data_IF_889828289286
#
_entry.id   IF_889828289286
#
_cell.length_a   1.000
_cell.length_b   1.000
_cell.length_c   1.000
_cell.angle_alpha   90.00
_cell.angle_beta   90.00
_cell.angle_gamma   90.00
#
_symmetry.space_group_name_H-M   'P 1'
#
loop_
_entity.id
_entity.type
_entity.pdbx_description
1 polymer ?
#
# COMPACT_ATOMS: atom_id res chain seq x y z
N UNK A 1 27.35 9.57 6.61
CA UNK A 1 26.14 9.80 7.04
C UNK A 1 25.54 9.41 6.47
N UNK A 2 23.92 8.63 6.97
CA UNK A 2 22.82 8.63 6.31
C UNK A 2 21.87 8.74 7.57
N UNK A 3 20.49 9.45 6.61
CA UNK A 3 19.24 10.03 7.22
C UNK A 3 18.17 9.15 7.46
N UNK A 4 17.42 9.34 8.34
CA UNK A 4 15.72 8.19 8.86
C UNK A 4 16.33 7.14 8.73
N UNK A 5 17.01 6.49 9.43
CA UNK A 5 17.34 5.00 9.63
C UNK A 5 16.62 4.43 11.06
N UNK A 6 15.44 4.01 10.55
CA UNK A 6 14.63 3.03 11.86
C UNK A 6 15.27 2.32 12.49
N UNK A 7 15.26 2.31 13.64
CA UNK A 7 16.39 0.98 14.64
C UNK A 7 17.34 1.48 14.33
N UNK A 8 18.06 2.59 13.86
CA UNK A 8 19.91 2.45 13.65
C UNK A 8 20.82 2.19 14.74
N UNK A 9 19.95 2.57 15.93
CA UNK A 9 21.01 1.83 17.40
C UNK A 9 20.07 1.71 18.32
N UNK A 10 20.27 0.46 19.16
CA UNK A 10 19.08 0.22 20.11
C UNK A 10 19.97 -0.65 20.68
N UNK A 11 19.59 -1.48 21.98
CA UNK A 11 19.49 -2.57 23.11
C UNK A 11 18.82 -3.51 23.23
N UNK A 12 17.95 -3.80 21.94
CA UNK A 12 17.15 -5.09 21.99
C UNK A 12 17.88 -5.97 21.18
N UNK A 13 18.79 -6.07 20.68
CA UNK A 13 19.70 -7.33 20.14
C UNK A 13 20.95 -7.02 20.60
N UNK A 14 21.73 -7.95 20.37
CA UNK A 14 23.29 -8.51 20.75
C UNK A 14 24.14 -7.33 19.70
N UNK A 15 23.68 -7.22 18.90
CA UNK A 15 24.36 -7.03 17.38
C UNK A 15 23.35 -5.90 16.50
N UNK A 16 23.59 -4.79 15.93
CA UNK A 16 23.37 -4.38 14.44
C UNK A 16 23.76 -4.47 13.50
N UNK A 17 23.22 -4.91 11.98
CA UNK A 17 23.92 -5.48 10.98
C UNK A 17 22.69 -3.90 10.11
N UNK A 18 23.25 -3.34 9.82
CA UNK A 18 23.41 -2.35 8.65
C UNK A 18 23.61 -2.99 7.32
N UNK A 19 22.61 -2.92 6.02
CA UNK A 19 22.88 -3.06 4.76
C UNK A 19 22.72 -1.97 4.32
N UNK A 20 24.04 -1.21 3.84
CA UNK A 20 24.27 -0.16 3.17
C UNK A 20 24.20 0.16 2.12
N UNK A 21 23.91 0.94 1.27
CA UNK A 21 24.41 1.63 -0.39
C UNK A 21 25.21 2.75 0.17
N UNK A 22 26.39 1.99 -0.83
CA UNK A 22 27.47 3.23 -0.39
C UNK A 22 28.80 3.10 -2.10
N UNK A 23 29.01 4.20 -2.68
CA UNK A 23 30.06 3.75 -3.52
C UNK A 23 31.33 3.41 -3.06
N UNK A 24 32.00 2.75 -3.90
CA UNK A 24 33.43 2.25 -3.83
C UNK A 24 34.32 3.61 -4.82
N UNK A 25 35.33 4.21 -4.29
CA UNK A 25 36.95 4.24 -5.05
C UNK A 25 36.07 4.31 -6.78
N UNK A 26 36.32 5.38 -7.40
CA UNK A 26 36.03 5.12 -8.75
C UNK A 26 34.86 4.70 -9.40
N UNK A 27 34.01 4.68 -8.51
CA UNK A 27 32.19 4.29 -9.15
C UNK A 27 31.85 5.14 -9.91
N UNK A 28 31.58 4.81 -11.17
CA UNK A 28 30.26 5.40 -11.79
C UNK A 28 29.38 6.57 -11.46
N UNK A 29 29.13 7.68 -11.97
CA UNK A 29 28.36 8.55 -11.09
C UNK A 29 27.05 8.41 -11.09
N UNK A 30 26.23 9.22 -10.30
CA UNK A 30 24.82 8.39 -10.50
C UNK A 30 24.21 7.25 -9.36
N UNK A 31 23.66 6.72 -9.81
CA UNK A 31 22.77 5.00 -9.39
C UNK A 31 23.68 3.79 -9.94
N UNK A 32 24.19 4.13 -10.99
CA UNK A 32 24.96 3.19 -11.61
C UNK A 32 26.27 2.43 -10.94
N UNK A 33 26.44 3.49 -9.82
CA UNK A 33 27.89 3.03 -8.78
C UNK A 33 27.70 3.04 -7.70
N UNK A 34 26.42 2.61 -7.41
CA UNK A 34 26.41 1.87 -5.75
C UNK A 34 26.17 0.25 -6.28
N UNK A 35 27.30 0.00 -4.90
CA UNK A 35 27.23 -1.12 -4.10
C UNK A 35 26.78 -1.16 -3.36
N UNK A 36 26.29 -2.47 -2.46
CA UNK A 36 25.61 -3.25 -1.03
C UNK A 36 27.01 -3.45 -0.43
N UNK A 37 26.77 -3.00 1.32
CA UNK A 37 27.58 -3.37 2.07
C UNK A 37 26.44 -3.79 3.44
N UNK A 38 27.32 -5.22 3.77
CA UNK A 38 26.94 -5.16 5.40
C UNK A 38 28.22 -4.95 6.44
N UNK A 39 27.30 -3.80 7.45
CA UNK A 39 28.14 -2.90 7.56
C UNK A 39 27.25 -3.26 9.25
N UNK A 40 28.11 -4.02 10.55
CA UNK A 40 27.74 -4.62 11.43
C UNK A 40 28.33 -3.51 12.70
N UNK A 41 27.19 -3.31 13.85
CA UNK A 41 27.74 -2.28 14.91
C UNK A 41 28.85 -2.73 15.71
N UNK A 42 28.89 -4.35 15.64
CA UNK A 42 30.16 -4.68 16.25
C UNK A 42 30.71 -5.63 15.43
N UNK A 43 31.73 -5.99 15.14
CA UNK A 43 32.65 -7.06 14.28
C UNK A 43 32.11 -8.49 14.53
N UNK A 44 32.04 -9.63 13.88
CA UNK A 44 31.90 -10.57 14.12
C UNK A 44 32.91 -11.60 14.01
N UNK A 45 33.47 -12.04 15.17
CA UNK A 45 34.71 -12.91 15.45
C UNK A 45 34.18 -14.14 14.51
N UNK A 46 35.28 -15.28 13.83
CA UNK A 46 34.93 -16.55 13.80
C UNK A 46 34.44 -17.29 13.93
N UNK A 47 33.84 -17.01 15.28
CA UNK A 47 33.31 -18.38 16.07
C UNK A 47 31.71 -17.68 16.38
N UNK A 48 31.88 -16.68 15.76
CA UNK A 48 30.32 -15.73 15.66
C UNK A 48 30.25 -14.93 16.97
N UNK A 49 30.81 -15.03 17.81
CA UNK A 49 31.24 -14.25 18.97
C UNK A 49 31.45 -12.71 18.72
N UNK A 50 30.74 -11.61 19.17
CA UNK A 50 30.97 -10.28 19.52
C UNK A 50 32.48 -10.05 19.62
N UNK A 51 32.73 -9.47 18.52
CA UNK A 51 34.90 -8.30 18.00
C UNK A 51 34.15 -7.33 18.28
N UNK A 52 35.56 -6.59 17.78
CA UNK A 52 35.96 -4.81 18.13
C UNK A 52 34.49 -4.12 17.93
N UNK A 53 33.94 -3.15 18.62
CA UNK A 53 33.14 -2.21 18.28
C UNK A 53 33.51 -1.33 16.89
N UNK A 54 32.82 -1.56 16.09
CA UNK A 54 32.83 -0.45 14.43
C UNK A 54 32.67 0.59 14.92
N UNK A 55 32.74 1.56 14.21
CA UNK A 55 32.60 2.69 14.10
C UNK A 55 31.33 3.18 13.59
N UNK A 56 30.30 3.03 13.76
CA UNK A 56 28.74 3.07 13.61
C UNK A 56 27.91 3.35 14.39
N UNK A 57 27.23 4.75 14.81
CA UNK A 57 26.49 4.98 15.51
C UNK A 57 25.54 6.35 15.10
N UNK A 58 24.85 6.88 16.08
CA UNK A 58 23.62 7.63 15.41
C UNK A 58 24.53 9.25 16.28
N UNK A 59 24.28 9.81 15.06
CA UNK A 59 24.39 11.22 15.19
C UNK A 59 23.36 11.85 16.06
N UNK A 60 22.08 12.07 15.82
CA UNK A 60 20.87 12.41 16.43
C UNK A 60 19.81 11.37 15.85
N UNK A 61 19.06 11.33 16.67
CA UNK A 61 17.37 11.11 16.95
C UNK A 61 16.19 11.95 16.39
N UNK A 62 15.95 12.14 14.72
CA UNK A 62 14.22 12.70 14.43
C UNK A 62 13.46 12.86 15.55
N UNK A 63 13.08 14.27 15.60
CA UNK A 63 11.66 14.60 16.54
C UNK A 63 10.15 14.00 15.31
N UNK A 64 9.41 13.32 15.08
CA UNK A 64 8.59 12.75 14.27
C UNK A 64 7.28 13.19 14.83
N UNK A 65 6.26 13.36 13.45
CA UNK A 65 5.10 13.19 13.68
C UNK A 65 3.99 12.06 14.48
N UNK A 66 4.66 10.93 14.14
CA UNK A 66 4.18 9.62 14.54
C UNK A 66 5.34 8.72 14.46
N UNK A 67 5.01 7.35 14.85
CA UNK A 67 5.44 6.54 15.38
C UNK A 67 6.76 6.63 16.09
N UNK A 68 6.53 7.77 17.25
CA UNK A 68 7.62 7.78 18.01
C UNK A 68 8.65 7.09 19.04
N UNK A 69 7.73 5.90 19.11
CA UNK A 69 8.69 4.85 19.77
C UNK A 69 9.67 3.85 19.10
N UNK A 70 9.60 4.32 17.89
CA UNK A 70 10.39 3.80 16.99
C UNK A 70 11.83 4.56 17.05
N UNK A 71 13.23 4.82 16.81
CA UNK A 71 13.80 6.07 17.09
C UNK A 71 14.03 5.82 15.29
N UNK A 72 14.04 6.73 14.87
CA UNK A 72 14.95 7.02 13.57
C UNK A 72 16.03 7.98 13.23
N UNK A 73 17.08 7.51 13.27
CA UNK A 73 18.54 7.93 13.44
C UNK A 73 19.20 8.61 12.39
N UNK A 74 19.89 9.57 12.66
CA UNK A 74 20.69 9.85 11.76
C UNK A 74 22.27 9.07 11.97
N UNK A 75 22.68 8.17 10.63
CA UNK A 75 24.09 7.53 11.28
C UNK A 75 24.78 7.92 10.71
N UNK A 76 25.77 7.59 11.38
CA UNK A 76 27.37 7.92 10.90
C UNK A 76 28.41 6.90 11.04
N UNK A 77 28.77 6.49 9.79
CA UNK A 77 29.76 5.42 9.36
C UNK A 77 31.50 5.64 9.18
N UNK A 78 31.73 6.65 9.75
CA UNK A 78 33.10 7.34 9.51
C UNK A 78 33.87 6.91 9.73
N UNK A 79 34.86 5.94 9.22
CA UNK A 79 35.82 4.81 9.20
C UNK A 79 35.20 3.33 9.68
N UNK A 80 33.92 3.05 9.82
CA UNK A 80 33.26 1.81 9.76
C UNK A 80 33.86 0.95 8.92
N UNK A 81 34.10 -0.13 8.82
CA UNK A 81 34.52 -1.45 8.82
C UNK A 81 33.15 -1.71 7.60
N UNK A 82 33.09 -2.54 6.40
CA UNK A 82 31.31 -2.94 5.92
C UNK A 82 32.52 -3.98 4.97
N UNK A 83 31.48 -4.92 4.48
CA UNK A 83 31.85 -5.90 3.71
C UNK A 83 30.79 -5.31 2.51
N UNK A 84 31.29 -6.18 1.48
CA UNK A 84 30.67 -6.12 0.21
C UNK A 84 29.54 -7.09 -0.07
N UNK A 85 28.27 -7.04 -0.63
CA UNK A 85 27.18 -8.04 -1.02
C UNK A 85 27.36 -7.86 -2.15
N UNK A 86 27.25 -9.26 -2.97
CA UNK A 86 27.58 -9.04 -4.72
C UNK A 86 28.63 -8.70 -5.41
N UNK A 87 28.24 -7.85 -6.69
CA UNK A 87 29.29 -7.28 -7.24
C UNK A 87 29.27 -5.76 -7.04
N UNK A 88 30.37 -4.56 -7.12
CA UNK A 88 30.24 -3.74 -7.21
C UNK A 88 29.50 -2.99 -7.86
N UNK A 89 28.95 -1.97 -8.12
CA UNK A 89 27.96 -1.25 -8.62
C UNK A 89 26.67 -2.02 -9.00
N UNK A 90 26.36 -3.28 -8.43
CA UNK A 90 25.13 -3.63 -8.47
C UNK A 90 24.51 -4.02 -7.30
N UNK A 91 24.62 -2.96 -6.35
CA UNK A 91 24.26 -2.96 -5.06
C UNK A 91 22.76 -2.35 -5.11
N UNK A 92 22.04 -1.70 -6.18
CA UNK A 92 20.65 -1.55 -6.05
C UNK A 92 19.95 -2.99 -6.52
N UNK A 93 20.04 -3.79 -7.66
CA UNK A 93 19.56 -4.93 -7.81
C UNK A 93 19.38 -5.33 -6.73
N UNK A 94 20.70 -6.16 -5.86
CA UNK A 94 20.97 -6.76 -4.71
C UNK A 94 19.90 -6.28 -3.49
N UNK A 95 20.07 -5.13 -3.24
CA UNK A 95 18.73 -4.38 -2.70
C UNK A 95 17.04 -4.92 -2.56
N UNK A 96 16.63 -5.31 -4.14
CA UNK A 96 15.21 -4.58 -4.83
C UNK A 96 15.14 -6.05 -4.00
N UNK A 97 16.11 -6.87 -3.63
CA UNK A 97 15.58 -8.12 -3.51
C UNK A 97 14.65 -8.43 -2.52
N UNK A 98 15.09 -7.61 -1.39
CA UNK A 98 14.63 -6.96 0.00
C UNK A 98 13.80 -6.35 -0.33
N UNK A 99 13.70 -4.75 -1.00
CA UNK A 99 12.80 -4.28 -1.02
C UNK A 99 11.29 -4.60 -1.34
N UNK A 100 11.30 -5.41 -2.02
CA UNK A 100 9.62 -6.39 -2.87
C UNK A 100 8.79 -6.49 -1.68
N UNK A 101 9.77 -7.55 -0.60
CA UNK A 101 8.85 -7.87 0.46
C UNK A 101 8.85 -6.79 1.65
N UNK A 102 9.83 -5.77 1.46
CA UNK A 102 9.51 -4.20 2.54
C UNK A 102 8.08 -3.46 2.23
N UNK A 103 7.89 -3.47 0.80
CA UNK A 103 6.84 -2.86 -0.19
C UNK A 103 5.74 -3.44 0.26
N UNK A 104 5.58 -5.04 0.42
CA UNK A 104 4.37 -5.55 0.70
C UNK A 104 4.17 -5.24 2.14
N UNK A 105 5.28 -5.07 2.92
CA UNK A 105 5.23 -5.05 4.67
C UNK A 105 4.39 -3.22 4.80
N UNK A 106 5.05 -2.30 3.82
CA UNK A 106 4.44 -1.30 3.92
C UNK A 106 2.71 -1.26 4.40
N UNK A 107 2.21 -2.33 3.29
CA UNK A 107 0.62 -2.39 2.37
C UNK A 107 -0.23 -3.27 3.94
N UNK A 108 0.92 -3.88 4.53
CA UNK A 108 0.47 -5.09 5.81
C UNK A 108 0.71 -3.65 6.48
N UNK A 109 1.40 -2.94 7.01
CA UNK A 109 1.58 -1.76 7.87
C UNK A 109 -0.11 -0.82 8.12
N UNK A 110 -0.03 -0.73 7.10
CA UNK A 110 -1.57 -0.02 6.51
C UNK A 110 -2.56 -0.71 6.89
N UNK A 111 -2.59 -1.67 6.52
CA UNK A 111 -3.61 -3.15 6.88
C UNK A 111 -4.18 -2.47 8.68
N UNK A 112 -2.93 -3.03 8.81
CA UNK A 112 -2.75 -3.11 11.06
C UNK A 112 -3.21 -2.01 11.43
N UNK A 113 -2.75 -1.09 10.80
CA UNK A 113 -3.23 0.38 11.70
C UNK A 113 -4.59 0.77 11.17
N UNK A 114 -5.11 0.25 10.29
CA UNK A 114 -6.31 0.47 9.54
C UNK A 114 -7.68 -0.36 10.26
N UNK A 115 -6.79 -1.70 10.47
CA UNK A 115 -8.04 -2.95 11.20
C UNK A 115 -8.79 -2.64 12.63
N UNK A 116 -6.78 -1.71 13.30
CA UNK A 116 -6.86 -1.64 14.44
C UNK A 116 -8.17 -0.33 14.84
N UNK A 117 -7.90 0.76 13.90
CA UNK A 117 -8.79 1.63 14.11
C UNK A 117 -10.13 1.48 14.15
N UNK A 118 -10.54 0.44 12.60
CA UNK A 118 -12.16 -0.15 12.74
C UNK A 118 -12.47 -0.46 13.72
N UNK A 119 -11.75 -1.55 14.64
CA UNK A 119 -12.50 -2.36 15.87
C UNK A 119 -12.83 -1.37 16.77
N UNK A 120 -11.66 -0.27 17.13
CA UNK A 120 -12.11 1.00 18.19
C UNK A 120 -13.44 1.84 17.85
N UNK A 121 -13.67 2.21 16.44
CA UNK A 121 -14.42 2.63 16.01
C UNK A 121 -15.93 2.14 15.91
N UNK A 122 -15.99 0.81 15.75
CA UNK A 122 -17.08 -0.06 15.40
C UNK A 122 -17.49 -0.30 17.51
N UNK A 123 -16.33 -0.34 17.92
CA UNK A 123 -16.92 -0.64 19.35
C UNK A 123 -17.65 0.76 19.97
N UNK A 124 -16.94 1.66 19.91
CA UNK A 124 -17.38 3.54 19.92
C UNK A 124 -19.03 3.16 19.57
N UNK A 125 -19.07 3.19 18.27
CA UNK A 125 -20.57 3.25 17.40
C UNK A 125 -21.41 2.28 18.38
N UNK A 126 -20.96 1.25 18.77
CA UNK A 126 -22.17 0.28 19.70
C UNK A 126 -22.45 1.05 20.62
N UNK A 127 -21.13 1.88 21.51
CA UNK A 127 -21.77 2.13 23.04
C UNK A 127 -22.10 3.55 23.04
N UNK A 128 -21.94 4.62 21.90
CA UNK A 128 -21.94 5.50 21.91
C UNK A 128 -23.54 5.79 21.79
N UNK A 129 -24.40 6.71 22.56
CA UNK A 129 -25.55 7.17 22.16
C UNK A 129 -25.79 8.29 21.77
N UNK A 130 -26.71 8.83 20.86
CA UNK A 130 -26.66 10.51 20.45
C UNK A 130 -27.80 10.27 19.43
N UNK A 131 -28.81 11.23 18.77
CA UNK A 131 -30.09 10.83 18.83
C UNK A 131 -30.51 9.62 18.67
N UNK A 132 -31.65 9.86 17.72
CA UNK A 132 -32.21 9.28 17.21
C UNK A 132 -32.37 8.19 15.69
N UNK A 133 -32.91 7.22 15.57
CA UNK A 133 -33.05 6.78 14.36
C UNK A 133 -34.71 7.76 13.42
N UNK A 134 -34.19 7.71 11.98
CA UNK A 134 -34.98 8.26 11.34
C UNK A 134 -36.48 7.48 11.30
N UNK A 135 -35.95 6.11 11.12
CA UNK A 135 -36.99 5.09 11.13
C UNK A 135 -37.78 4.89 12.70
N UNK A 136 -37.75 5.79 13.70
CA UNK A 136 -38.26 5.57 14.97
C UNK A 136 -37.30 5.11 15.68
N UNK A 137 -37.69 5.10 17.48
CA UNK A 137 -36.57 4.87 18.43
C UNK A 137 -36.32 3.15 18.57
N UNK A 138 -35.11 3.40 18.34
CA UNK A 138 -34.46 1.50 18.34
C UNK A 138 -34.07 1.21 19.46
N UNK A 139 -33.83 1.74 20.87
CA UNK A 139 -33.90 1.75 22.13
C UNK A 139 -34.48 2.55 22.94
N UNK A 140 -35.87 2.37 23.22
CA UNK A 140 -37.01 2.78 24.14
C UNK A 140 -36.65 2.90 25.63
N UNK A 141 -35.90 2.31 25.97
CA UNK A 141 -35.36 2.19 27.55
C UNK A 141 -33.94 2.75 27.79
N UNK A 142 -33.65 3.74 26.54
CA UNK A 142 -32.25 4.46 26.64
C UNK A 142 -32.49 5.77 26.20
N UNK A 143 -31.82 6.95 26.92
CA UNK A 143 -32.01 8.16 26.67
C UNK A 143 -31.82 8.56 25.29
N UNK A 144 -30.85 7.96 24.13
CA UNK A 144 -30.54 8.06 22.99
C UNK A 144 -30.17 6.59 22.00
N UNK A 145 -30.26 6.41 20.94
CA UNK A 145 -30.20 5.50 20.21
C UNK A 145 -28.66 5.81 20.38
N UNK A 146 -27.95 3.97 20.35
CA UNK A 146 -26.68 3.94 19.14
C UNK A 146 -26.34 4.28 18.17
N UNK A 147 -25.03 5.41 18.12
CA UNK A 147 -24.80 6.05 16.93
C UNK A 147 -24.69 4.87 15.48
N UNK A 148 -24.89 3.57 15.53
CA UNK A 148 -25.04 3.15 14.47
C UNK A 148 -25.98 3.19 13.64
N UNK A 149 -27.40 4.12 14.14
CA UNK A 149 -28.53 3.80 13.76
C UNK A 149 -28.48 5.22 12.42
N UNK A 150 -27.11 6.08 12.36
CA UNK A 150 -27.08 7.14 11.09
C UNK A 150 -26.57 6.76 10.10
N UNK A 151 -26.70 6.78 8.92
CA UNK A 151 -26.23 6.37 7.26
C UNK A 151 -24.60 6.51 7.59
N UNK A 152 -24.17 7.89 7.73
CA UNK A 152 -23.24 8.50 7.67
C UNK A 152 -21.95 7.26 8.42
N UNK A 153 -22.62 7.17 10.15
CA UNK A 153 -21.65 6.46 10.63
C UNK A 153 -21.32 4.67 9.89
N UNK A 154 -22.38 4.53 9.61
CA UNK A 154 -22.21 3.27 8.99
C UNK A 154 -21.82 3.15 7.76
N UNK A 155 -22.18 3.90 6.95
CA UNK A 155 -20.98 4.17 5.48
C UNK A 155 -19.71 4.68 6.01
N UNK A 156 -18.94 5.14 6.80
CA UNK A 156 -18.11 5.38 7.00
C UNK A 156 -17.08 4.02 7.95
N UNK A 157 -17.73 2.96 8.67
CA UNK A 157 -17.54 1.61 9.04
C UNK A 157 -17.43 0.91 8.37
N UNK A 158 -18.45 0.67 6.85
CA UNK A 158 -18.26 0.27 5.87
C UNK A 158 -17.12 -0.03 4.57
N UNK A 159 -17.07 1.58 4.38
CA UNK A 159 -15.99 1.95 3.94
C UNK A 159 -14.47 1.35 4.50
N UNK A 160 -14.64 1.56 5.32
CA UNK A 160 -13.10 1.00 6.31
C UNK A 160 -13.08 -0.62 6.05
N UNK A 161 -14.18 -0.85 6.60
CA UNK A 161 -14.48 -2.95 5.83
C UNK A 161 -14.18 -2.88 5.07
N UNK A 162 -14.37 -2.76 3.99
CA UNK A 162 -14.33 -3.06 2.64
C UNK A 162 -12.96 -3.11 2.17
N UNK A 163 -12.45 -1.98 2.53
CA UNK A 163 -11.22 -1.65 2.35
C UNK A 163 -10.12 -2.89 2.92
N UNK A 164 -10.42 -3.05 3.68
CA UNK A 164 -9.76 -3.57 5.05
C UNK A 164 -9.80 -5.67 4.45
N UNK A 165 -10.83 -6.16 4.35
CA UNK A 165 -11.17 -6.90 3.96
C UNK A 165 -10.27 -7.61 2.67
N UNK A 166 -10.38 -6.48 1.39
CA UNK A 166 -10.05 -6.55 0.26
C UNK A 166 -7.83 -6.38 0.28
N UNK A 167 -8.32 -5.30 1.08
CA UNK A 167 -6.46 -5.31 1.68
C UNK A 167 -5.74 -6.70 1.74
N UNK A 168 -6.33 -7.10 2.49
CA UNK A 168 -6.24 -8.74 3.48
C UNK A 168 -6.15 -9.74 2.77
N UNK A 169 -6.95 -9.67 1.36
CA UNK A 169 -7.09 -10.75 0.26
C UNK A 169 -5.78 -10.22 -0.17
N UNK A 170 -5.60 -9.20 -0.80
CA UNK A 170 -4.38 -8.74 -1.87
C UNK A 170 -3.26 -9.24 -1.14
N UNK A 171 -3.13 -8.74 -0.09
CA UNK A 171 -1.75 -8.60 0.46
C UNK A 171 -1.08 -10.02 0.47
N UNK A 172 -2.19 -11.05 1.37
CA UNK A 172 -2.54 -12.47 0.93
C UNK A 172 -1.83 -13.07 -0.17
N UNK A 173 -2.40 -12.62 -0.80
CA UNK A 173 -2.99 -13.13 -2.75
C UNK A 173 -1.42 -12.71 -3.57
N UNK A 174 -0.64 -11.34 -3.13
CA UNK A 174 0.79 -11.11 -2.92
C UNK A 174 1.84 -11.64 -2.88
N UNK A 175 1.68 -12.02 -1.11
CA UNK A 175 2.27 -13.17 -0.69
C UNK A 175 2.57 -14.13 -0.92
N UNK A 176 1.50 -14.90 -1.72
CA UNK A 176 1.44 -16.13 -2.39
C UNK A 176 2.12 -16.33 -3.53
N UNK A 177 2.71 -15.05 -4.31
CA UNK A 177 2.98 -14.58 -5.83
C UNK A 177 4.77 -14.89 -5.56
N UNK A 178 5.23 -14.20 -3.89
CA UNK A 178 6.16 -14.04 -3.53
C UNK A 178 6.79 -15.47 -3.22
N UNK A 179 6.08 -16.19 -2.59
CA UNK A 179 6.30 -17.71 -2.16
C UNK A 179 6.29 -18.46 -3.51
N UNK A 180 5.54 -18.47 -4.17
CA UNK A 180 5.79 -18.94 -5.69
C UNK A 180 7.17 -18.65 -6.30
N UNK A 181 7.37 -17.44 -6.34
CA UNK A 181 8.58 -16.81 -6.74
C UNK A 181 10.02 -18.14 -6.16
N UNK A 182 10.14 -17.99 -5.22
CA UNK A 182 11.18 -18.56 -4.12
C UNK A 182 11.27 -20.33 -4.25
N UNK A 183 9.87 -20.73 -3.89
CA UNK A 183 10.09 -22.46 -3.54
C UNK A 183 9.13 -23.28 -4.17
N UNK A 184 8.49 -22.55 -5.35
CA UNK A 184 7.99 -23.10 -6.61
C UNK A 184 9.47 -24.03 -7.43
N UNK A 185 9.30 -25.08 -8.10
CA UNK A 185 10.39 -25.54 -8.79
C UNK A 185 9.60 -26.07 -10.44
N UNK A 186 8.82 -25.20 -10.65
CA UNK A 186 7.63 -25.01 -11.93
C UNK A 186 8.34 -23.87 -12.58
N UNK A 187 9.28 -23.79 -13.42
CA UNK A 187 9.81 -22.54 -13.85
C UNK A 187 8.78 -21.74 -15.04
N UNK A 188 7.16 -21.82 -15.20
CA UNK A 188 6.59 -21.13 -15.94
C UNK A 188 5.60 -20.50 -14.76
N UNK A 189 5.33 -21.08 -13.90
CA UNK A 189 4.77 -20.41 -12.77
C UNK A 189 5.97 -19.54 -11.65
N UNK A 190 7.32 -19.92 -11.35
CA UNK A 190 7.41 -18.92 -11.53
C UNK A 190 7.65 -17.77 -12.06
N UNK A 191 8.10 -17.89 -13.62
CA UNK A 191 8.17 -16.56 -14.37
C UNK A 191 7.01 -15.94 -14.11
N UNK A 192 5.54 -16.72 -14.32
CA UNK A 192 4.23 -15.42 -14.13
C UNK A 192 4.36 -14.71 -12.45
N UNK A 193 4.58 -15.58 -11.68
CA UNK A 193 4.59 -15.19 -10.24
C UNK A 193 5.88 -13.72 -10.20
N UNK A 194 7.22 -14.16 -10.71
CA UNK A 194 7.29 -12.75 -10.60
C UNK A 194 7.01 -11.38 -11.66
N UNK A 195 6.14 -11.85 -12.98
CA UNK A 195 5.52 -10.55 -13.40
C UNK A 195 4.73 -9.92 -12.62
N UNK A 196 3.57 -10.95 -11.63
CA UNK A 196 2.90 -10.54 -10.69
C UNK A 196 2.96 -9.46 -9.68
N UNK A 197 4.56 -10.02 -9.28
CA UNK A 197 4.85 -9.64 -8.06
C UNK A 197 5.44 -7.71 -8.45
N UNK A 198 6.26 -8.03 -10.04
CA UNK A 198 6.67 -7.03 -10.12
C UNK A 198 5.18 -5.74 -10.43
N UNK A 199 4.38 -6.56 -11.49
CA UNK A 199 3.06 -5.42 -11.48
C UNK A 199 1.89 -5.08 -10.20
N UNK A 200 2.04 -5.97 -8.83
CA UNK A 200 1.25 -5.78 -8.23
C UNK A 200 2.24 -4.97 -6.77
N UNK A 201 3.34 -4.95 -6.44
CA UNK A 201 3.99 -4.42 -5.18
C UNK A 201 3.94 -2.67 -5.52
N UNK A 202 4.06 -2.00 -6.45
CA UNK A 202 3.68 -0.87 -6.55
C UNK A 202 2.33 -0.70 -5.99
N UNK A 203 1.60 -1.70 -6.08
CA UNK A 203 -0.19 -1.44 -5.53
C UNK A 203 -0.34 -1.88 -4.66
N UNK A 204 0.59 -2.62 -4.20
CA UNK A 204 0.55 -2.78 -2.93
C UNK A 204 1.02 -2.07 -1.60
N UNK A 205 1.76 -1.21 -1.87
CA UNK A 205 2.49 -0.23 -1.49
C UNK A 205 1.75 0.96 -1.03
N UNK A 206 1.59 1.48 -2.51
CA UNK A 206 0.78 2.76 -2.84
C UNK A 206 -1.10 2.51 -2.05
N UNK A 207 -1.45 1.94 -3.14
CA UNK A 207 -2.94 2.20 -3.05
C UNK A 207 -3.70 1.32 -1.20
N UNK A 208 -2.79 0.74 -0.87
CA UNK A 208 -3.07 -0.06 0.76
C UNK A 208 -3.01 1.13 1.54
N UNK A 209 -1.78 1.30 1.42
CA UNK A 209 -1.36 2.74 2.16
C UNK A 209 -2.59 3.96 2.08
N UNK A 210 -2.75 4.53 1.17
CA UNK A 210 -3.85 5.41 0.74
C UNK A 210 -5.19 5.35 1.27
N UNK A 211 -5.63 3.77 0.50
CA UNK A 211 -7.01 3.59 1.23
C UNK A 211 -7.07 3.10 2.98
N UNK A 212 -5.90 2.93 3.67
CA UNK A 212 -5.82 2.80 4.71
C UNK A 212 -5.46 3.72 6.01
N UNK A 213 -4.86 4.81 5.10
CA UNK A 213 -5.08 6.17 5.62
C UNK A 213 -6.12 6.85 5.79
N UNK A 214 -6.78 6.80 5.03
CA UNK A 214 -8.01 7.24 4.54
C UNK A 214 -9.66 6.67 5.41
N UNK A 215 -9.22 5.29 5.49
CA UNK A 215 -9.62 4.44 7.10
C UNK A 215 -9.09 5.57 8.26
N UNK A 216 -8.29 5.65 8.34
CA UNK A 216 -8.08 5.77 9.64
C UNK A 216 -8.62 7.42 10.42
N UNK A 217 -8.56 8.19 9.12
CA UNK A 217 -9.23 9.39 9.12
C UNK A 217 -11.33 8.91 9.21
N UNK A 218 -11.83 8.47 8.46
CA UNK A 218 -13.11 7.53 9.22
C UNK A 218 -13.16 7.14 10.06
N UNK A 219 -12.53 6.23 10.53
CA UNK A 219 -12.60 5.61 11.70
C UNK A 219 -12.51 6.62 13.31
N UNK A 220 -11.50 7.35 12.84
CA UNK A 220 -11.62 8.81 13.91
C UNK A 220 -12.65 9.80 14.04
N UNK A 221 -13.45 9.68 12.41
CA UNK A 221 -14.36 10.68 12.41
C UNK A 221 -16.05 10.16 12.73
N UNK A 222 -15.83 8.72 12.99
CA UNK A 222 -16.85 7.90 14.15
C UNK A 222 -16.69 8.42 15.50
N UNK A 223 -15.62 8.75 16.32
CA UNK A 223 -15.64 9.25 17.24
C UNK A 223 -15.96 10.52 17.61
N UNK A 224 -16.47 11.28 16.50
CA UNK A 224 -16.38 12.94 16.50
C UNK A 224 -15.86 13.60 17.30
N UNK A 225 -15.82 14.65 18.18
CA UNK A 225 -15.01 15.93 18.97
C UNK A 225 -14.00 14.62 19.85
N UNK A 226 -14.44 12.92 20.43
CA UNK A 226 -13.62 12.57 21.50
C UNK A 226 -12.33 12.18 20.59
N UNK A 227 -12.40 11.83 18.83
CA UNK A 227 -11.43 11.12 18.38
C UNK A 227 -10.32 11.96 17.83
N UNK A 228 -10.38 13.85 18.38
CA UNK A 228 -9.36 14.45 18.42
C UNK A 228 -8.57 14.52 19.45
N UNK A 229 -9.16 14.14 20.91
CA UNK A 229 -8.49 13.87 22.02
C UNK A 229 -7.63 12.67 22.18
N UNK A 230 -6.29 13.35 22.94
CA UNK A 230 -5.27 12.49 23.07
C UNK A 230 -5.59 11.42 23.74
N UNK A 231 -6.06 11.04 24.42
CA UNK A 231 -7.30 10.03 25.20
C UNK A 231 -6.99 9.01 24.66
N UNK A 232 -8.38 9.12 23.86
CA UNK A 232 -8.59 8.27 22.71
C UNK A 232 -8.04 7.68 21.75
N UNK A 233 -7.13 8.17 21.89
CA UNK A 233 -6.10 7.29 20.89
C UNK A 233 -6.27 7.78 19.27
N UNK A 234 -7.07 7.60 18.87
CA UNK A 234 -7.65 7.68 17.48
C UNK A 234 -6.47 8.52 16.41
N UNK A 235 -5.95 9.76 17.27
CA UNK A 235 -5.67 10.70 16.45
C UNK A 235 -4.46 10.08 16.18
N UNK A 236 -3.42 9.29 16.95
CA UNK A 236 -2.25 8.54 17.13
C UNK A 236 -2.50 7.69 15.32
N UNK A 237 -3.52 7.11 15.87
CA UNK A 237 -3.55 6.25 14.38
C UNK A 237 -3.48 6.79 13.13
N UNK A 238 -3.63 8.26 12.75
CA UNK A 238 -3.46 8.81 11.79
C UNK A 238 -2.15 9.70 11.71
N UNK A 239 -1.46 9.39 12.78
CA UNK A 239 -0.22 10.28 13.07
C UNK A 239 0.95 9.10 12.37
N UNK A 240 0.67 8.57 12.86
CA UNK A 240 1.41 6.88 12.96
C UNK A 240 1.38 6.48 11.20
N UNK A 241 0.21 6.57 11.11
CA UNK A 241 -0.10 5.83 9.59
C UNK A 241 0.74 6.82 8.29
N UNK A 242 0.61 7.98 8.64
CA UNK A 242 0.65 9.09 7.31
C UNK A 242 2.35 8.82 7.06
N UNK A 243 3.29 8.39 8.07
CA UNK A 243 4.61 8.07 6.94
C UNK A 243 4.54 6.83 6.12
N UNK A 244 3.86 6.30 6.27
CA UNK A 244 3.98 4.77 5.07
C UNK A 244 3.32 5.25 4.08
N UNK A 245 2.56 5.95 3.69
CA UNK A 245 2.13 7.18 2.52
C UNK A 245 4.16 7.34 1.36
N UNK A 246 4.81 8.20 2.48
CA UNK A 246 6.56 8.52 2.31
C UNK A 246 7.61 8.07 2.06
N UNK A 247 7.65 6.86 3.26
CA UNK A 247 8.93 6.22 3.04
C UNK A 247 8.62 5.13 2.48
N UNK A 248 9.78 3.87 1.85
CA UNK A 248 10.72 3.50 1.28
C UNK A 248 9.97 3.78 -0.03
N UNK A 249 9.61 4.96 -0.66
CA UNK A 249 9.68 5.19 -1.57
C UNK A 249 8.15 5.66 -2.13
N UNK A 250 7.97 7.34 -1.89
CA UNK A 250 6.86 7.54 -1.77
C UNK A 250 5.54 6.72 -2.42
N UNK A 251 4.14 7.11 -2.56
CA UNK A 251 3.48 6.50 -3.52
C UNK A 251 3.71 7.29 -4.76
N UNK A 252 3.60 8.27 -5.05
CA UNK A 252 4.06 8.83 -6.43
C UNK A 252 5.08 8.29 -6.85
N UNK A 253 5.82 7.76 -6.19
CA UNK A 253 7.66 7.11 -6.71
C UNK A 253 6.70 5.58 -7.11
N UNK A 254 5.64 5.19 -6.54
CA UNK A 254 5.23 3.64 -6.82
C UNK A 254 4.09 3.76 -7.86
N UNK A 255 3.99 4.87 -8.12
CA UNK A 255 2.56 5.18 -9.29
C UNK A 255 3.38 5.13 -10.34
N UNK A 256 5.00 5.89 -10.68
CA UNK A 256 5.60 6.18 -11.79
C UNK A 256 6.31 5.25 -11.98
N UNK A 257 6.69 3.88 -11.21
CA UNK A 257 7.27 2.86 -11.21
C UNK A 257 6.43 1.54 -12.15
N UNK A 258 5.25 1.78 -11.44
CA UNK A 258 3.63 1.17 -12.40
C UNK A 258 4.04 1.59 -13.86
N UNK A 259 3.79 2.84 -13.67
CA UNK A 259 3.17 3.10 -15.44
C UNK A 259 3.94 2.90 -16.30
N UNK A 260 5.43 3.43 -15.72
CA UNK A 260 6.93 3.33 -16.34
C UNK A 260 7.50 2.27 -16.63
N UNK A 261 7.92 1.45 -15.99
CA UNK A 261 8.64 0.28 -15.81
C UNK A 261 7.53 -0.86 -15.92
N UNK A 262 6.54 -0.98 -15.06
CA UNK A 262 5.83 -1.77 -15.04
C UNK A 262 4.65 -2.20 -15.96
N UNK A 263 4.31 -0.89 -16.84
CA UNK A 263 3.23 -0.74 -17.97
C UNK A 263 4.04 -0.63 -19.54
N UNK A 264 4.38 0.84 -19.76
CA UNK A 264 4.90 1.16 -20.36
C UNK A 264 6.13 0.40 -20.71
N UNK A 265 7.11 0.53 -20.31
CA UNK A 265 8.16 0.22 -20.78
C UNK A 265 8.25 -1.76 -20.81
N UNK A 266 7.32 -2.66 -21.01
CA UNK A 266 6.97 -3.73 -20.98
C UNK A 266 5.65 -4.09 -21.99
N UNK A 267 5.12 -3.23 -22.77
CA UNK A 267 4.32 -3.12 -23.83
C UNK A 267 2.99 -3.15 -22.83
N UNK A 268 2.73 -3.12 -21.48
CA UNK A 268 1.43 -3.97 -20.99
C UNK A 268 1.48 -5.20 -20.77
N UNK A 269 2.40 -5.79 -20.90
CA UNK A 269 2.23 -7.33 -21.11
C UNK A 269 1.96 -8.23 -19.87
N UNK A 270 2.33 -7.31 -18.71
CA UNK A 270 2.22 -8.22 -17.60
C UNK A 270 0.94 -7.71 -16.92
N UNK A 271 0.19 -6.22 -17.45
CA UNK A 271 -1.42 -6.20 -17.13
C UNK A 271 -2.10 -6.89 -18.05
N UNK A 272 -1.76 -7.20 -19.15
CA UNK A 272 -2.51 -8.77 -20.05
C UNK A 272 -2.51 -9.61 -19.37
N UNK A 273 -1.61 -10.65 -18.81
CA UNK A 273 -1.46 -11.56 -18.07
C UNK A 273 -2.43 -11.42 -16.94
N UNK A 274 -2.29 -10.48 -16.28
CA UNK A 274 -3.08 -10.06 -14.93
C UNK A 274 -4.55 -9.82 -15.06
N UNK A 275 -4.47 -9.18 -16.40
CA UNK A 275 -6.35 -9.40 -16.91
C UNK A 275 -7.09 -10.83 -17.02
N UNK A 276 -5.83 -11.27 -18.14
CA UNK A 276 -6.41 -12.96 -18.09
C UNK A 276 -6.87 -13.79 -16.97
N UNK A 277 -6.25 -13.73 -16.04
CA UNK A 277 -6.46 -14.18 -14.84
C UNK A 277 -7.73 -14.10 -14.50
N UNK A 278 -7.99 -12.64 -14.06
CA UNK A 278 -9.46 -11.72 -13.49
C UNK A 278 -10.41 -12.28 -14.09
N UNK A 279 -9.91 -12.31 -15.51
CA UNK A 279 -11.25 -12.57 -16.56
C UNK A 279 -11.78 -14.32 -16.26
N UNK A 280 -10.48 -15.10 -16.43
CA UNK A 280 -10.62 -16.44 -16.17
C UNK A 280 -11.41 -16.80 -15.37
N UNK A 281 -11.17 -15.87 -14.19
CA UNK A 281 -11.70 -16.06 -12.66
C UNK A 281 -13.25 -16.33 -12.66
N UNK A 282 -13.47 -14.74 -13.47
CA UNK A 282 -14.88 -14.05 -12.91
C UNK A 282 -15.67 -14.91 -14.25
N UNK A 283 -15.07 -15.07 -15.01
CA UNK A 283 -16.11 -16.20 -15.86
C UNK A 283 -16.39 -17.74 -15.64
N UNK A 284 -15.30 -18.02 -14.71
CA UNK A 284 -15.75 -19.25 -13.60
C UNK A 284 -16.70 -19.05 -12.48
N UNK A 285 -17.19 -17.60 -12.39
CA UNK A 285 -17.82 -17.76 -10.90
C UNK A 285 -19.49 -18.09 -11.63
N UNK A 286 -20.25 -18.62 -10.52
CA UNK A 286 -21.80 -19.01 -10.79
C UNK A 286 -22.66 -17.83 -11.22
N UNK A 287 -23.71 -18.06 -11.70
CA UNK A 287 -24.71 -17.11 -11.59
C UNK A 287 -25.05 -16.59 -10.49
N UNK A 288 -25.51 -17.01 -9.34
CA UNK A 288 -25.92 -16.28 -8.01
C UNK A 288 -24.68 -15.09 -7.44
N UNK A 289 -23.43 -14.88 -8.56
CA UNK A 289 -22.29 -14.18 -8.10
C UNK A 289 -22.45 -13.32 -9.34
N UNK A 290 -23.55 -13.11 -10.21
CA UNK A 290 -23.55 -11.91 -11.80
C UNK A 290 -22.87 -10.60 -11.06
N UNK A 291 -23.63 -10.13 -9.72
CA UNK A 291 -23.29 -8.84 -9.36
C UNK A 291 -21.71 -8.68 -9.56
N UNK A 292 -20.95 -9.47 -9.01
CA UNK A 292 -19.86 -8.77 -8.61
C UNK A 292 -18.88 -9.58 -9.77
N UNK A 293 -19.15 -10.69 -10.71
CA UNK A 293 -19.14 -11.10 -11.89
C UNK A 293 -18.75 -9.84 -12.52
N UNK A 294 -19.94 -9.57 -13.20
CA UNK A 294 -19.84 -8.70 -14.37
C UNK A 294 -19.46 -7.31 -14.03
N UNK A 295 -19.07 -6.64 -12.72
CA UNK A 295 -19.04 -5.56 -12.17
C UNK A 295 -17.32 -5.71 -12.46
N UNK A 296 -16.42 -6.94 -12.27
CA UNK A 296 -15.38 -7.24 -12.28
C UNK A 296 -14.70 -7.69 -13.85
N UNK A 297 -15.65 -8.22 -14.75
CA UNK A 297 -15.41 -8.12 -16.10
C UNK A 297 -15.17 -6.58 -16.91
N UNK A 298 -16.30 -6.03 -16.43
CA UNK A 298 -16.46 -4.38 -16.77
C UNK A 298 -15.11 -3.45 -16.03
N UNK A 299 -14.90 -3.94 -15.13
CA UNK A 299 -13.74 -3.15 -14.61
C UNK A 299 -12.18 -3.68 -15.52
N UNK A 300 -12.26 -5.05 -15.82
CA UNK A 300 -11.67 -5.18 -16.47
C UNK A 300 -11.21 -4.83 -17.87
N UNK A 301 -12.24 -4.52 -18.40
CA UNK A 301 -12.50 -4.46 -19.72
C UNK A 301 -11.60 -2.81 -19.47
N UNK A 302 -12.33 -1.73 -18.65
CA UNK A 302 -11.97 -0.76 -18.63
C UNK A 302 -10.41 -0.30 -18.47
N UNK A 303 -10.38 -0.69 -17.22
CA UNK A 303 -8.35 -0.88 -17.33
C UNK A 303 -7.78 -1.34 -18.13
N UNK A 304 -7.98 -2.21 -19.11
CA UNK A 304 -7.45 -2.67 -20.60
C UNK A 304 -7.34 -1.64 -21.36
N UNK A 305 -8.89 -0.71 -21.69
CA UNK A 305 -8.36 0.13 -22.81
C UNK A 305 -7.90 1.75 -21.82
N UNK A 306 -7.95 2.18 -20.55
CA UNK A 306 -7.37 2.46 -20.62
C UNK A 306 -5.28 2.63 -19.87
N UNK A 307 -4.67 1.09 -19.93
CA UNK A 307 -3.80 0.73 -20.14
C UNK A 307 -3.00 0.76 -21.60
N UNK A 308 -4.36 0.54 -22.70
CA UNK A 308 -3.99 1.09 -24.14
C UNK A 308 -3.81 2.25 -24.59
N UNK A 309 -4.64 3.51 -23.60
CA UNK A 309 -4.54 4.85 -23.86
C UNK A 309 -3.45 4.98 -23.52
N UNK A 310 -2.58 5.13 -21.91
CA UNK A 310 -1.85 5.03 -21.05
C UNK A 310 -0.42 5.27 -22.17
N UNK A 311 -0.50 3.93 -23.09
CA UNK A 311 0.83 3.44 -24.18
C UNK A 311 1.27 4.13 -24.85
N UNK A 312 -0.37 4.77 -25.67
CA UNK A 312 -0.25 5.22 -26.81
C UNK A 312 -0.28 7.30 -26.66
N UNK A 313 -0.64 7.40 -25.55
CA UNK A 313 -0.18 9.02 -24.94
C UNK A 313 1.43 9.14 -24.64
N UNK A 314 1.56 8.37 -24.13
CA UNK A 314 2.37 8.07 -23.24
C UNK A 314 4.33 8.28 -24.70
N UNK A 315 4.11 7.90 -25.50
CA UNK A 315 4.56 7.75 -26.96
C UNK A 315 4.62 9.26 -27.68
N UNK A 316 3.26 9.79 -27.37
CA UNK A 316 3.65 11.34 -28.10
C UNK A 316 3.79 12.13 -27.40
N UNK A 317 3.77 11.93 -25.71
CA UNK A 317 3.73 13.31 -24.85
C UNK A 317 4.71 12.10 -23.43
N UNK A 318 6.00 13.03 -23.13
CA UNK A 318 6.57 12.55 -22.21
C UNK A 318 6.72 13.31 -20.97
N UNK A 319 5.68 14.00 -20.60
CA UNK A 319 5.25 14.68 -19.53
C UNK A 319 3.45 13.52 -18.87
N UNK A 320 2.80 13.29 -19.91
CA UNK A 320 2.20 12.60 -19.58
C UNK A 320 2.15 11.29 -18.64
N UNK A 321 3.04 10.41 -18.42
CA UNK A 321 3.11 8.91 -17.10
C UNK A 321 3.26 10.19 -16.26
N UNK A 322 3.61 10.76 -15.95
CA UNK A 322 4.10 11.14 -14.50
C UNK A 322 2.69 12.16 -14.10
N UNK A 323 2.70 12.96 -15.22
CA UNK A 323 1.42 13.30 -14.51
C UNK A 323 -0.28 12.98 -14.16
N UNK A 324 -0.33 11.40 -14.50
CA UNK A 324 -1.47 10.59 -14.09
C UNK A 324 -0.96 9.22 -13.48
N UNK A 325 0.22 8.84 -12.94
CA UNK A 325 0.42 8.05 -12.71
C UNK A 325 -0.49 7.66 -11.28
N UNK A 326 -0.81 8.29 -10.67
CA UNK A 326 -1.41 8.64 -9.10
C UNK A 326 -2.55 7.85 -9.53
N UNK A 327 -3.07 8.14 -10.56
CA UNK A 327 -4.92 7.86 -10.78
C UNK A 327 -5.11 6.18 -11.44
N UNK A 328 -3.96 6.66 -12.35
CA UNK A 328 -3.80 5.19 -12.81
C UNK A 328 -3.54 3.47 -12.37
N UNK A 329 -2.42 4.08 -10.86
CA UNK A 329 -2.44 2.95 -10.10
C UNK A 329 -3.50 2.92 -8.94
N UNK A 330 -4.71 3.95 -8.79
CA UNK A 330 -5.84 3.55 -8.29
C UNK A 330 -6.64 3.11 -9.61
N UNK A 331 -7.18 3.24 -10.54
CA UNK A 331 -7.34 2.45 -11.65
C UNK A 331 -7.44 0.86 -11.40
N UNK A 332 -5.61 0.57 -11.01
CA UNK A 332 -5.33 -1.36 -11.22
C UNK A 332 -5.82 -1.04 -9.96
N UNK A 333 -5.62 -0.59 -8.63
CA UNK A 333 -6.11 -0.87 -7.36
C UNK A 333 -7.52 -1.10 -6.69
N UNK A 334 -8.52 -0.15 -7.71
CA UNK A 334 -10.00 -0.74 -7.47
C UNK A 334 -10.06 -2.06 -8.24
N UNK A 335 -9.63 -2.27 -9.25
CA UNK A 335 -10.19 -3.24 -10.17
C UNK A 335 -9.15 -5.00 -9.44
N UNK A 336 -7.67 -4.63 -8.58
CA UNK A 336 -7.37 -5.32 -8.05
C UNK A 336 -8.62 -5.73 -6.26
N UNK A 337 -9.29 -5.08 -6.19
CA UNK A 337 -10.15 -5.09 -5.22
C UNK A 337 -11.40 -5.97 -5.23
N UNK A 338 -11.56 -5.29 -6.79
CA UNK A 338 -12.89 -6.13 -6.94
C UNK A 338 -12.45 -7.87 -7.37
N UNK A 339 -11.38 -7.71 -8.47
CA UNK A 339 -10.60 -9.34 -8.00
C UNK A 339 -10.89 -10.18 -6.76
N UNK A 340 -10.50 -9.03 -5.44
CA UNK A 340 -10.31 -9.93 -4.50
C UNK A 340 -11.80 -10.30 -3.54
N UNK A 341 -12.76 -9.14 -3.86
CA UNK A 341 -14.50 -9.39 -3.66
C UNK A 341 -14.60 -10.83 -4.42
N UNK A 342 -14.58 -10.44 -5.90
CA UNK A 342 -15.09 -11.86 -6.49
C UNK A 342 -14.71 -13.34 -5.85
N UNK A 343 -13.20 -13.22 -5.67
CA UNK A 343 -12.51 -14.11 -4.63
C UNK A 343 -13.59 -14.60 -3.10
N UNK A 344 -13.80 -13.63 -2.58
CA UNK A 344 -14.00 -13.72 -1.39
C UNK A 344 -15.93 -13.67 -1.40
N UNK A 345 -16.25 -13.61 -2.34
CA UNK A 345 -17.64 -13.85 -2.48
C UNK A 345 -17.93 -15.38 -3.40
N UNK A 346 -16.77 -15.95 -3.61
CA UNK A 346 -16.89 -17.25 -4.38
C UNK A 346 -16.57 -18.21 -2.58
N UNK A 347 -15.97 -17.33 -2.15
CA UNK A 347 -15.25 -18.79 -0.86
C UNK A 347 -16.67 -18.33 -0.05
N UNK A 348 -17.51 -17.61 -0.07
CA UNK A 348 -18.64 -17.12 1.21
C UNK A 348 -19.65 -18.24 0.70
N UNK A 349 -20.25 -18.52 -1.24
CA UNK A 349 -21.68 -18.15 -1.12
C UNK A 349 -22.70 -20.05 -0.97
N UNK A 350 -21.82 -20.98 -0.74
CA UNK A 350 -22.22 -21.88 -0.48
C UNK A 350 -22.15 -22.21 1.26
N UNK A 351 -21.52 -21.42 2.06
CA UNK A 351 -21.52 -21.44 3.48
C UNK A 351 -22.82 -20.50 4.09
N UNK A 352 -22.89 -21.40 5.15
CA UNK A 352 -23.92 -20.68 5.95
C UNK A 352 -23.56 -19.85 7.12
N UNK A 353 -24.06 -19.05 7.92
CA UNK A 353 -23.92 -18.02 9.12
C UNK A 353 -23.90 -16.60 8.54
N UNK A 354 -23.85 -15.91 9.49
CA UNK A 354 -23.96 -14.20 9.45
C UNK A 354 -22.50 -13.91 9.08
N UNK A 355 -21.32 -14.41 9.36
CA UNK A 355 -19.98 -14.67 8.81
C UNK A 355 -19.80 -14.08 6.64
N UNK A 356 -20.25 -15.33 6.76
CA UNK A 356 -20.29 -15.79 4.88
C UNK A 356 -21.65 -14.48 4.66
N UNK A 357 -22.36 -14.44 4.86
CA UNK A 357 -23.99 -13.92 4.29
C UNK A 357 -22.82 -12.35 4.49
N UNK A 358 -23.11 -11.82 5.60
CA UNK A 358 -21.65 -10.61 5.60
C UNK A 358 -20.92 -10.15 4.78
N UNK A 359 -20.30 -11.19 4.42
CA UNK A 359 -19.22 -11.00 3.22
C UNK A 359 -19.80 -10.75 1.87
N UNK A 360 -20.66 -11.76 1.34
CA UNK A 360 -21.56 -11.48 0.01
C UNK A 360 -22.36 -9.81 0.38
N UNK A 361 -22.74 -9.34 1.56
CA UNK A 361 -23.31 -8.02 1.26
C UNK A 361 -22.09 -7.16 1.32
N UNK A 362 -21.22 -7.53 1.90
CA UNK A 362 -19.82 -6.35 1.80
C UNK A 362 -19.13 -6.23 0.27
N UNK A 363 -19.37 -7.24 -0.55
CA UNK A 363 -18.93 -7.47 -1.60
C UNK A 363 -19.99 -6.44 -2.99
N UNK A 364 -20.95 -6.50 -2.50
CA UNK A 364 -22.23 -5.68 -3.14
C UNK A 364 -21.97 -4.31 -2.76
N UNK A 365 -21.87 -3.99 -1.47
CA UNK A 365 -21.55 -2.50 -1.43
C UNK A 365 -20.06 -1.72 -1.53
N UNK A 366 -19.20 -2.90 -1.80
CA UNK A 366 -17.85 -2.62 -2.62
C UNK A 366 -18.49 -2.30 -4.12
N UNK A 367 -19.66 -3.62 -4.70
CA UNK A 367 -19.56 -2.78 -6.32
C UNK A 367 -20.56 -1.55 -6.34
N UNK A 368 -21.30 -1.41 -5.51
CA UNK A 368 -22.03 -0.12 -5.56
C UNK A 368 -21.26 1.06 -5.23
N UNK A 369 -20.87 0.98 -4.11
CA UNK A 369 -20.50 2.20 -4.10
C UNK A 369 -18.83 3.05 -3.42
N UNK A 370 -18.09 1.86 -4.20
CA UNK A 370 -16.07 2.07 -3.67
C UNK A 370 -16.14 1.77 -5.42
N UNK A 371 -16.71 0.60 -5.98
CA UNK A 371 -15.54 0.19 -7.30
C UNK A 371 -16.32 1.65 -8.55
N UNK A 372 -17.04 2.20 -8.46
CA UNK A 372 -17.66 3.43 -8.91
C UNK A 372 -16.75 4.52 -9.25
N UNK A 373 -15.39 4.92 -7.93
CA UNK A 373 -14.48 5.88 -8.14
C UNK A 373 -13.53 5.32 -9.16
N UNK A 374 -13.60 3.99 -9.75
CA UNK A 374 -12.95 4.14 -11.64
C UNK A 374 -13.07 4.69 -12.63
N UNK A 375 -14.19 5.24 -12.47
CA UNK A 375 -14.60 6.09 -13.78
C UNK A 375 -14.36 7.95 -13.30
N UNK A 376 -14.03 7.84 -11.61
CA UNK A 376 -13.18 9.29 -11.91
C UNK A 376 -11.87 9.43 -12.33
N UNK A 377 -11.32 7.73 -11.96
CA UNK A 377 -9.59 7.80 -12.15
C UNK A 377 -9.85 7.80 -13.64
N UNK A 378 -10.25 7.14 -14.25
CA UNK A 378 -10.21 6.86 -15.91
C UNK A 378 -10.71 8.24 -16.32
N UNK A 379 -11.04 8.87 -15.85
CA UNK A 379 -11.73 10.52 -16.15
C UNK A 379 -10.31 11.09 -16.05
N UNK A 380 -9.75 11.16 -14.83
CA UNK A 380 -8.53 12.04 -14.63
C UNK A 380 -7.59 11.74 -15.19
N UNK A 381 -7.10 10.44 -15.75
CA UNK A 381 -6.09 10.16 -16.69
C UNK A 381 -6.45 10.49 -17.86
N UNK A 382 -7.48 10.54 -18.54
CA UNK A 382 -7.93 10.90 -19.86
C UNK A 382 -7.92 12.85 -19.86
N UNK A 383 -7.65 13.49 -18.87
CA UNK A 383 -7.64 14.47 -19.00
C UNK A 383 -6.46 15.01 -19.35
N UNK A 384 -5.26 14.12 -19.02
CA UNK A 384 -4.06 14.35 -19.59
C UNK A 384 -3.00 15.00 -18.49
N UNK A 385 -1.95 15.73 -19.40
CA UNK A 385 -0.96 16.08 -18.43
C UNK A 385 -1.00 17.79 -18.64
N UNK A 386 -1.40 18.27 -19.41
CA UNK A 386 -1.38 19.86 -20.11
C UNK A 386 -2.12 20.65 -18.54
N UNK A 387 -2.87 20.54 -18.29
CA UNK A 387 -3.83 20.95 -17.32
C UNK A 387 -2.50 21.49 -16.04
N UNK A 388 -1.76 20.27 -16.31
CA UNK A 388 -0.91 20.37 -14.75
C UNK A 388 0.23 20.91 -15.17
N UNK A 389 1.21 20.82 -16.66
CA UNK A 389 2.49 21.13 -17.24
C UNK A 389 2.14 22.41 -17.64
N UNK A 390 1.09 23.26 -17.91
CA UNK A 390 1.05 24.23 -18.21
C UNK A 390 1.26 25.52 -17.78
N UNK A 391 1.45 25.59 -16.11
CA UNK A 391 1.19 26.24 -15.17
C UNK A 391 2.73 26.61 -15.17
N UNK A 392 3.09 28.33 -15.37
CA UNK A 392 4.23 28.69 -14.97
C UNK A 392 5.17 28.45 -13.64
N UNK A 393 6.02 27.92 -13.46
CA UNK A 393 6.84 27.94 -11.88
C UNK A 393 6.42 29.16 -11.48
N UNK A 394 6.22 30.35 -12.04
CA UNK A 394 5.99 31.75 -11.29
C UNK A 394 4.27 31.62 -10.48
N UNK A 395 4.04 30.89 -11.00
CA UNK A 395 2.24 30.49 -9.75
C UNK A 395 2.58 29.95 -8.93
N UNK A 396 3.15 28.90 -8.95
CA UNK A 396 3.55 28.39 -7.81
C UNK A 396 4.61 29.65 -6.51
N UNK A 397 5.23 30.04 -7.40
CA UNK A 397 5.95 30.67 -6.25
C UNK A 397 5.61 32.15 -5.84
N UNK A 398 5.13 32.80 -6.46
CA UNK A 398 4.44 34.15 -6.40
C UNK A 398 3.27 34.34 -5.52
N UNK A 399 3.31 35.03 -4.32
CA UNK A 399 2.08 34.99 -3.74
C UNK A 399 1.26 35.94 -4.42
N UNK A 400 0.35 35.56 -4.93
CA UNK A 400 -0.82 36.44 -5.89
C UNK A 400 -1.35 36.99 -4.51
#
# INVERSE_FOLDING_TARGET
TKIFITGGDHDLGENIIHLVLAKTPDAPAGSRGISLFIVPKFLVNADGSLGERNPVGPGSIEHKMGIKASATCVMNFDGAKGFLVGKENEGLAAMFVMMNYERLSMGIQGLGASEFAYQNAAQYATDRLQGRSATGVQSPSKPADSILVHGDVRRMLLNVRANNEASRAFAVYVGQQLDITKFSTDAEAVKQANNRVALLTPIAKAYLTDTAFQATLDAQMVFGGHGFIREWGMEQCIRDLRISQIYEGTNGVQSQDLIGRKTIKCGGSFIAEYLTEIRDFANALDNDLNFIKDATLDAATEVEALTQFVIEQAAENIDFPNSVAVDYLHAVGLLSFSYMFAKIAAAAKDKSGDFYQNKLALAEYFVERILPELDARIAKVKAGSDLIMNFSEDYFTNQA
#
